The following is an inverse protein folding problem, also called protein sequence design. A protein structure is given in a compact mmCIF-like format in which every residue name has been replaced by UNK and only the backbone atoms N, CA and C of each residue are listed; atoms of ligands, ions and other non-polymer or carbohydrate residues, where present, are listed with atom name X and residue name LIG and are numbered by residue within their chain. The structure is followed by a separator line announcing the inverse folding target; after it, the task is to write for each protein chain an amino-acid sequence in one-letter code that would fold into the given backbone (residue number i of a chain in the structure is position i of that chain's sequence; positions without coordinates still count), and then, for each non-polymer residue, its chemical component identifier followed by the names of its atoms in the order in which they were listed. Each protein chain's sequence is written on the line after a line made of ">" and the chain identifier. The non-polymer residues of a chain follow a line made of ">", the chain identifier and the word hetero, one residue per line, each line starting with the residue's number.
data_IF_642026887073
#
_entry.id   IF_642026887073
#
_cell.length_a   1.000
_cell.length_b   1.000
_cell.length_c   1.000
_cell.angle_alpha   90.00
_cell.angle_beta   90.00
_cell.angle_gamma   90.00
#
_symmetry.space_group_name_H-M   'P 1'
#
loop_
_entity.id
_entity.type
_entity.pdbx_description
1 polymer ?
#
# COMPACT_ATOMS: atom_id res chain seq x y z
N UNK A 1 -22.63 -33.27 46.44
CA UNK A 1 -22.04 -33.69 45.82
C UNK A 1 -20.93 -33.13 45.05
N UNK A 2 -19.77 -32.69 45.51
CA UNK A 2 -18.59 -32.96 44.82
C UNK A 2 -19.12 -32.83 43.07
N UNK A 3 -17.54 -32.49 42.32
CA UNK A 3 -16.35 -32.63 42.57
C UNK A 3 -15.40 -31.16 42.01
N UNK A 4 -14.59 -30.47 42.78
CA UNK A 4 -13.58 -30.12 42.07
C UNK A 4 -12.26 -30.70 41.25
N UNK A 5 -12.13 -30.00 40.21
CA UNK A 5 -11.03 -30.49 39.08
C UNK A 5 -9.83 -29.51 39.05
N UNK A 6 -8.61 -30.02 39.67
CA UNK A 6 -7.59 -29.21 40.02
C UNK A 6 -6.72 -29.38 38.64
N UNK A 7 -6.71 -28.39 37.86
CA UNK A 7 -5.47 -28.92 36.93
C UNK A 7 -3.93 -28.22 37.20
N UNK A 8 -3.28 -29.34 37.53
CA UNK A 8 -1.66 -29.39 38.34
C UNK A 8 -0.71 -29.31 36.72
N UNK A 9 0.42 -28.13 37.35
CA UNK A 9 1.42 -27.85 36.77
C UNK A 9 2.23 -28.86 35.95
N UNK A 10 2.92 -29.21 34.77
CA UNK A 10 4.06 -29.54 34.23
C UNK A 10 5.13 -28.70 33.56
N UNK A 11 5.95 -28.63 34.57
CA UNK A 11 7.15 -27.45 34.32
C UNK A 11 8.34 -28.61 33.79
N UNK A 12 7.94 -28.60 32.60
CA UNK A 12 9.14 -28.94 31.15
C UNK A 12 10.80 -28.40 31.35
N UNK A 13 11.51 -28.01 32.07
CA UNK A 13 12.87 -27.39 31.88
C UNK A 13 13.53 -28.22 30.98
N UNK A 14 14.01 -28.14 29.55
CA UNK A 14 15.10 -28.66 29.06
C UNK A 14 16.21 -27.46 28.72
N UNK A 15 17.27 -27.34 29.73
CA UNK A 15 18.38 -27.46 29.49
C UNK A 15 19.84 -28.30 28.33
N UNK A 16 19.47 -27.64 27.02
CA UNK A 16 20.27 -27.71 26.37
C UNK A 16 20.95 -26.78 25.44
N UNK A 17 22.29 -26.58 25.68
CA UNK A 17 23.56 -26.92 25.47
C UNK A 17 24.45 -25.89 25.12
N UNK A 18 25.70 -25.51 25.49
CA UNK A 18 26.66 -24.56 25.03
C UNK A 18 27.43 -25.19 23.85
N UNK A 19 27.95 -24.31 22.98
CA UNK A 19 28.35 -25.02 21.49
C UNK A 19 28.82 -23.55 20.88
N UNK A 20 29.79 -22.98 21.95
CA UNK A 20 30.39 -21.83 20.84
C UNK A 20 30.99 -22.52 19.48
N UNK A 21 31.09 -22.26 18.75
CA UNK A 21 32.66 -22.21 17.57
C UNK A 21 32.00 -20.89 16.70
N UNK A 22 33.47 -20.14 16.91
CA UNK A 22 34.13 -18.90 16.09
C UNK A 22 34.99 -19.32 15.14
N UNK A 23 34.11 -18.89 13.93
CA UNK A 23 35.77 -19.08 12.83
C UNK A 23 35.34 -17.61 12.27
N UNK A 24 36.81 -17.10 12.44
CA UNK A 24 37.33 -15.74 11.88
C UNK A 24 37.48 -16.07 10.66
N UNK A 25 37.60 -15.24 9.37
CA UNK A 25 37.78 -15.34 8.28
C UNK A 25 38.04 -13.45 7.78
N UNK A 26 39.44 -13.23 7.04
CA UNK A 26 40.31 -12.40 7.10
C UNK A 26 40.05 -11.69 5.81
N UNK A 27 39.94 -10.68 5.40
CA UNK A 27 39.96 -9.64 4.41
C UNK A 27 40.92 -9.76 3.27
N UNK A 28 40.40 -9.42 2.41
CA UNK A 28 41.28 -9.55 1.20
C UNK A 28 40.84 -7.78 0.19
N UNK A 29 41.37 -6.91 0.28
CA UNK A 29 40.91 -6.09 -0.56
C UNK A 29 41.70 -6.14 -1.91
N UNK A 30 41.64 -5.78 -2.92
CA UNK A 30 41.97 -5.60 -4.19
C UNK A 30 41.62 -4.52 -5.20
N UNK A 31 42.11 -3.36 -5.42
CA UNK A 31 41.94 -2.17 -5.97
C UNK A 31 42.63 -2.95 -7.78
N UNK A 32 41.34 -2.40 -8.46
CA UNK A 32 42.19 -1.78 -9.57
C UNK A 32 41.74 -0.52 -10.67
N UNK A 33 42.28 0.74 -10.84
CA UNK A 33 42.62 1.46 -11.55
C UNK A 33 42.03 1.58 -13.29
N UNK A 34 40.72 2.76 -13.69
CA UNK A 34 41.06 3.28 -14.74
C UNK A 34 40.65 2.77 -16.08
N UNK A 35 39.95 3.17 -17.16
CA UNK A 35 39.79 4.97 -17.58
C UNK A 35 39.22 5.53 -18.17
N UNK A 36 38.43 6.48 -18.25
CA UNK A 36 37.40 7.23 -19.12
C UNK A 36 37.76 7.26 -20.11
N UNK A 37 36.54 7.34 -21.14
CA UNK A 37 36.17 7.73 -22.67
C UNK A 37 35.34 8.91 -22.58
N UNK A 38 35.79 10.21 -23.44
CA UNK A 38 35.20 11.02 -23.66
C UNK A 38 34.61 10.85 -25.05
N UNK A 39 33.29 10.89 -25.18
CA UNK A 39 32.73 11.69 -26.45
C UNK A 39 31.85 12.41 -26.66
N UNK A 40 32.05 13.73 -27.50
CA UNK A 40 31.18 14.33 -27.92
C UNK A 40 30.00 14.42 -28.76
N UNK A 41 29.25 15.45 -28.85
CA UNK A 41 28.74 15.98 -30.23
C UNK A 41 27.46 14.95 -31.14
N UNK A 42 26.72 16.02 -31.37
CA UNK A 42 25.35 16.08 -32.07
C UNK A 42 24.35 16.46 -31.83
N UNK A 43 23.74 18.13 -31.41
CA UNK A 43 23.39 18.59 -32.54
C UNK A 43 22.06 18.14 -33.24
N UNK A 44 20.54 18.86 -33.37
CA UNK A 44 19.86 19.46 -34.34
C UNK A 44 18.51 19.51 -33.54
N UNK A 45 18.21 20.99 -33.38
CA UNK A 45 16.74 21.37 -34.50
C UNK A 45 15.60 21.30 -34.06
N UNK A 46 14.76 21.98 -33.53
CA UNK A 46 13.50 23.19 -34.14
C UNK A 46 12.34 22.10 -34.48
N UNK A 47 11.65 23.24 -34.09
CA UNK A 47 9.91 23.27 -34.30
C UNK A 47 9.14 23.91 -34.02
N UNK A 48 8.33 24.63 -33.80
CA UNK A 48 7.72 25.74 -33.97
C UNK A 48 5.99 25.63 -34.44
N UNK A 49 5.18 25.83 -34.34
CA UNK A 49 3.91 25.45 -34.89
C UNK A 49 2.72 25.93 -34.04
N UNK A 50 2.39 26.93 -33.79
CA UNK A 50 1.24 27.65 -34.77
C UNK A 50 0.42 27.46 -33.95
N UNK A 51 -0.80 28.66 -33.42
CA UNK A 51 -1.97 29.25 -33.41
C UNK A 51 -3.13 28.52 -34.19
N UNK A 52 -4.13 28.78 -33.56
CA UNK A 52 -5.38 28.61 -34.24
C UNK A 52 -6.56 28.43 -32.94
N UNK A 53 -7.38 30.25 -33.23
CA UNK A 53 -8.40 29.92 -32.20
C UNK A 53 -9.49 29.75 -33.03
N UNK A 54 -10.92 29.12 -31.93
CA UNK A 54 -12.20 29.04 -32.82
C UNK A 54 -13.07 29.54 -31.91
N UNK A 55 -14.04 30.89 -32.72
CA UNK A 55 -14.78 31.15 -31.96
C UNK A 55 -15.99 30.84 -33.09
N UNK A 56 -17.39 30.99 -32.21
CA UNK A 56 -18.90 30.94 -32.72
C UNK A 56 -19.87 30.11 -31.93
N UNK A 57 -20.63 30.31 -30.68
CA UNK A 57 -21.50 30.83 -30.96
C UNK A 57 -22.85 29.77 -31.79
N UNK A 58 -23.56 29.66 -30.86
CA UNK A 58 -25.49 29.81 -31.06
C UNK A 58 -26.55 29.17 -30.13
N UNK A 59 -26.92 29.91 -29.01
CA UNK A 59 -28.38 29.95 -29.10
C UNK A 59 -29.04 29.07 -28.78
N UNK A 60 -29.69 28.72 -27.16
CA UNK A 60 -31.34 28.94 -27.35
C UNK A 60 -32.40 27.95 -27.46
N UNK A 61 -33.08 28.28 -26.13
CA UNK A 61 -34.73 27.56 -26.26
C UNK A 61 -34.53 26.34 -25.34
N UNK A 62 -35.28 26.01 -24.76
CA UNK A 62 -36.39 24.69 -24.33
C UNK A 62 -36.30 24.26 -22.70
N UNK A 63 -37.52 24.96 -22.02
CA UNK A 63 -37.55 25.52 -21.24
C UNK A 63 -39.06 24.43 -20.73
N UNK A 64 -39.39 22.94 -20.76
CA UNK A 64 -40.67 22.41 -20.17
C UNK A 64 -41.14 22.65 -18.90
N UNK A 65 -42.15 22.73 -18.90
CA UNK A 65 -43.21 22.82 -17.42
C UNK A 65 -43.13 21.62 -16.94
N UNK A 66 -43.28 21.95 -14.83
CA UNK A 66 -43.48 21.04 -13.92
C UNK A 66 -44.60 20.42 -14.30
N UNK A 67 -45.11 19.57 -14.44
CA UNK A 67 -46.34 19.09 -14.20
C UNK A 67 -46.19 17.58 -13.49
N UNK A 68 -45.75 18.33 -12.11
CA UNK A 68 -46.24 17.31 -10.93
C UNK A 68 -47.86 16.72 -11.30
N UNK A 69 -46.96 15.60 -11.15
CA UNK A 69 -47.71 14.13 -10.71
C UNK A 69 -47.10 13.46 -9.78
N UNK A 70 -47.56 13.21 -8.51
CA UNK A 70 -47.54 12.39 -7.35
C UNK A 70 -47.57 11.36 -7.40
N UNK A 71 -46.40 10.00 -7.83
CA UNK A 71 -46.38 8.69 -7.81
C UNK A 71 -46.86 8.37 -6.11
N UNK A 72 -48.26 7.36 -6.47
CA UNK A 72 -48.53 6.75 -4.95
C UNK A 72 -47.17 6.44 -4.49
N UNK A 73 -47.38 7.05 -3.50
CA UNK A 73 -46.04 6.25 -2.02
C UNK A 73 -46.33 4.96 -1.81
N UNK A 74 -46.31 3.74 -2.99
CA UNK A 74 -46.32 2.44 -2.19
C UNK A 74 -45.40 2.49 -0.90
N UNK A 75 -45.97 1.79 -0.08
CA UNK A 75 -45.79 1.67 1.55
C UNK A 75 -44.14 0.89 1.33
N UNK A 76 -43.13 1.68 1.65
CA UNK A 76 -41.75 1.24 1.91
C UNK A 76 -41.60 0.43 2.84
N UNK A 77 -41.87 -1.03 2.23
CA UNK A 77 -41.54 -2.55 3.44
C UNK A 77 -39.90 -2.01 3.89
N UNK A 78 -39.96 -1.94 5.20
CA UNK A 78 -38.63 -1.41 5.68
C UNK A 78 -37.99 -2.88 5.66
N UNK A 79 -37.18 -2.82 4.57
CA UNK A 79 -36.14 -3.90 4.06
C UNK A 79 -34.93 -4.35 5.54
N UNK A 80 -35.34 -4.83 6.34
CA UNK A 80 -34.60 -5.23 7.33
C UNK A 80 -32.78 -5.44 6.74
N UNK A 81 -32.01 -5.10 6.72
CA UNK A 81 -30.40 -6.13 6.07
C UNK A 81 -29.74 -5.37 7.58
N UNK A 82 -28.83 -6.79 7.58
CA UNK A 82 -27.80 -6.90 8.53
C UNK A 82 -26.25 -6.83 7.78
N UNK A 83 -26.01 -5.45 8.82
CA UNK A 83 -24.18 -4.65 8.34
C UNK A 83 -23.51 -5.35 9.37
N UNK A 84 -22.63 -5.88 8.64
CA UNK A 84 -21.25 -6.29 9.04
C UNK A 84 -20.06 -5.43 9.42
N UNK A 85 -19.56 -5.18 10.53
CA UNK A 85 -18.46 -4.46 10.86
C UNK A 85 -17.31 -5.04 9.81
N UNK A 86 -16.67 -3.97 9.44
CA UNK A 86 -15.33 -4.57 8.47
C UNK A 86 -13.85 -3.87 9.23
N UNK A 87 -13.04 -3.84 8.91
CA UNK A 87 -11.80 -3.81 9.10
C UNK A 87 -11.72 -1.79 8.26
N UNK A 88 -11.26 -1.06 8.20
CA UNK A 88 -11.65 0.05 7.47
C UNK A 88 -10.81 -0.05 6.20
N UNK A 89 -11.31 -0.38 5.31
CA UNK A 89 -10.35 -0.57 3.79
C UNK A 89 -10.73 1.03 2.90
N UNK A 90 -9.31 1.22 2.52
CA UNK A 90 -9.17 2.51 1.37
C UNK A 90 -9.90 2.02 0.06
N UNK A 91 -10.33 3.06 -0.30
CA UNK A 91 -11.35 2.72 -1.86
C UNK A 91 -10.94 4.24 -2.87
N UNK A 92 -11.53 3.84 -3.95
CA UNK A 92 -11.59 4.34 -4.37
C UNK A 92 -13.35 4.60 -5.14
N UNK A 93 -13.82 5.72 -5.74
CA UNK A 93 -15.09 5.59 -6.55
C UNK A 93 -14.99 5.18 -8.14
N UNK A 94 -15.67 4.83 -8.35
CA UNK A 94 -15.46 4.17 -10.14
C UNK A 94 -16.80 4.63 -10.78
N UNK A 95 -16.65 5.07 -12.05
CA UNK A 95 -17.68 4.98 -12.82
C UNK A 95 -17.23 4.28 -14.48
N UNK A 96 -17.72 4.28 -15.25
CA UNK A 96 -17.76 4.32 -16.85
C UNK A 96 -17.41 5.32 -17.20
N UNK A 97 -18.29 6.18 -16.66
CA UNK A 97 -18.85 7.76 -17.12
C UNK A 97 -17.88 8.38 -16.14
N UNK A 98 -16.83 9.90 -16.51
CA UNK A 98 -15.98 10.01 -15.70
C UNK A 98 -16.77 11.32 -15.05
N UNK A 99 -17.88 11.92 -15.84
CA UNK A 99 -18.30 13.15 -15.01
C UNK A 99 -19.53 12.54 -14.51
N UNK A 100 -19.84 11.21 -14.31
CA UNK A 100 -21.12 10.51 -13.70
C UNK A 100 -21.45 11.05 -11.79
N UNK A 101 -22.51 11.78 -11.56
CA UNK A 101 -22.32 11.57 -10.12
C UNK A 101 -23.14 10.14 -9.57
N UNK A 102 -22.07 9.92 -8.58
CA UNK A 102 -22.30 8.56 -7.95
C UNK A 102 -22.81 8.55 -6.34
N UNK A 103 -23.91 7.93 -6.65
CA UNK A 103 -25.22 8.38 -5.22
C UNK A 103 -24.67 7.48 -4.06
N UNK A 104 -24.95 8.44 -3.22
CA UNK A 104 -24.59 7.51 -1.68
C UNK A 104 -25.60 7.89 -0.73
N UNK A 105 -25.90 6.45 -0.44
CA UNK A 105 -27.92 6.19 0.15
C UNK A 105 -27.85 5.72 1.64
N UNK A 106 -29.01 6.23 2.18
CA UNK A 106 -29.36 6.24 3.53
C UNK A 106 -29.35 4.96 4.10
N UNK A 107 -29.78 3.61 2.86
CA UNK A 107 -29.92 2.45 2.98
C UNK A 107 -29.08 1.01 1.92
N UNK A 108 -28.72 0.18 2.33
CA UNK A 108 -28.00 -0.86 1.20
C UNK A 108 -29.62 -0.74 -0.20
N UNK A 109 -30.07 0.20 -0.52
CA UNK A 109 -31.17 -0.28 -1.95
C UNK A 109 -31.07 1.10 -2.53
N UNK A 110 -31.18 0.68 -3.87
CA UNK A 110 -31.54 2.32 -4.86
C UNK A 110 -32.55 2.68 -4.60
N UNK A 111 -33.75 2.14 -3.93
CA UNK A 111 -34.47 3.12 -3.76
C UNK A 111 -34.84 4.06 -2.70
N UNK A 112 -33.61 3.43 -1.45
CA UNK A 112 -33.75 4.84 -0.01
C UNK A 112 -32.65 5.67 -0.95
N UNK A 113 -33.24 6.86 -0.02
CA UNK A 113 -32.55 8.60 -0.10
C UNK A 113 -31.17 8.57 -0.24
N UNK A 114 -31.18 9.40 -1.40
CA UNK A 114 -29.23 9.75 -1.90
C UNK A 114 -29.01 10.98 -0.53
N UNK A 115 -28.17 10.27 0.44
CA UNK A 115 -27.83 11.37 1.33
C UNK A 115 -26.57 12.37 1.10
N UNK A 116 -25.88 11.92 0.00
CA UNK A 116 -24.50 12.26 -0.50
C UNK A 116 -24.50 11.84 -1.62
N UNK A 117 -23.26 11.90 -2.90
CA UNK A 117 -22.72 11.79 -4.40
C UNK A 117 -21.34 12.11 -3.74
N UNK A 118 -20.16 11.38 -4.62
CA UNK A 118 -19.40 11.51 -5.03
C UNK A 118 -19.13 11.30 -6.58
N UNK A 119 -17.68 11.52 -6.92
CA UNK A 119 -17.45 11.73 -8.52
C UNK A 119 -16.41 10.73 -8.36
N UNK A 120 -16.13 9.89 -9.86
CA UNK A 120 -14.54 9.20 -9.86
C UNK A 120 -13.27 9.18 -9.45
N UNK A 121 -12.79 8.69 -8.71
CA UNK A 121 -11.87 8.72 -8.27
C UNK A 121 -11.29 9.54 -6.69
N UNK A 122 -13.00 9.93 -6.17
CA UNK A 122 -12.98 9.90 -5.01
C UNK A 122 -12.50 8.74 -3.81
N UNK A 123 -11.25 9.56 -3.06
CA UNK A 123 -10.87 9.07 -1.97
C UNK A 123 -11.93 8.65 -0.61
N UNK A 124 -12.44 7.18 -0.24
CA UNK A 124 -13.15 6.95 0.26
C UNK A 124 -12.55 5.49 1.33
N UNK A 125 -13.40 5.41 2.19
CA UNK A 125 -13.22 4.50 3.64
C UNK A 125 -14.51 3.88 3.67
N UNK A 126 -14.14 2.22 3.12
CA UNK A 126 -15.33 1.52 3.82
C UNK A 126 -15.51 0.93 5.06
N UNK A 127 -16.39 0.47 5.75
CA UNK A 127 -16.43 0.48 6.87
C UNK A 127 -17.50 -0.42 6.87
N UNK A 128 -18.53 -1.11 6.39
CA UNK A 128 -19.46 -1.98 6.67
C UNK A 128 -19.69 -2.53 5.20
N UNK A 129 -20.21 -4.07 5.63
CA UNK A 129 -20.78 -4.44 4.43
C UNK A 129 -22.42 -5.22 4.49
N UNK A 130 -23.41 -5.28 3.53
CA UNK A 130 -24.38 -5.22 3.38
C UNK A 130 -24.64 -5.96 2.39
N UNK A 131 -26.08 -7.35 1.98
CA UNK A 131 -26.70 -7.80 1.73
C UNK A 131 -27.56 -6.72 1.25
N UNK A 132 -28.26 -5.71 -0.05
CA UNK A 132 -28.57 -4.97 0.00
C UNK A 132 -30.09 -5.70 -1.41
N UNK A 133 -30.48 -4.68 -1.82
CA UNK A 133 -31.49 -4.88 -2.81
C UNK A 133 -31.03 -5.71 -3.98
N UNK A 134 -31.82 -6.59 -4.01
CA UNK A 134 -31.18 -8.00 -5.24
C UNK A 134 -29.99 -8.63 -4.97
N UNK A 135 -30.05 -9.14 -3.92
CA UNK A 135 -28.53 -9.82 -3.31
C UNK A 135 -27.51 -9.04 -3.68
N UNK A 136 -27.66 -7.71 -3.90
CA UNK A 136 -26.01 -7.21 -4.55
C UNK A 136 -25.41 -7.11 -2.69
N UNK A 137 -24.32 -6.92 -3.30
CA UNK A 137 -23.15 -6.29 -1.78
C UNK A 137 -23.08 -4.49 -1.81
N UNK A 138 -23.25 -4.24 -0.74
CA UNK A 138 -22.84 -2.67 -0.97
C UNK A 138 -22.35 -2.46 0.39
N UNK A 139 -21.32 -1.22 0.54
CA UNK A 139 -20.88 -0.98 1.47
C UNK A 139 -20.77 0.42 2.00
N UNK A 140 -21.11 0.80 3.42
CA UNK A 140 -20.88 1.63 4.36
C UNK A 140 -19.85 2.25 4.08
N UNK A 141 -19.49 3.38 3.65
CA UNK A 141 -18.20 4.24 3.02
C UNK A 141 -18.56 5.62 4.07
N UNK A 142 -17.32 6.23 4.42
CA UNK A 142 -17.03 7.95 4.47
C UNK A 142 -15.76 8.17 3.79
N UNK A 143 -16.28 9.17 3.10
CA UNK A 143 -15.55 10.00 2.49
C UNK A 143 -13.75 10.46 3.02
N UNK A 144 -12.96 10.69 2.61
CA UNK A 144 -12.40 11.16 3.54
C UNK A 144 -11.84 12.74 3.34
N UNK A 145 -12.44 13.51 2.54
CA UNK A 145 -12.30 14.86 2.58
C UNK A 145 -13.95 15.42 3.36
N UNK A 146 -14.73 15.18 3.13
CA UNK A 146 -15.89 16.21 3.43
C UNK A 146 -16.49 14.99 4.69
N UNK A 147 -16.23 14.17 5.22
CA UNK A 147 -16.42 13.03 6.10
C UNK A 147 -17.86 12.48 6.05
N UNK A 148 -18.51 12.76 4.87
CA UNK A 148 -20.11 11.96 4.63
C UNK A 148 -20.03 10.87 4.58
N UNK A 149 -20.95 10.16 5.23
CA UNK A 149 -21.45 9.10 5.41
C UNK A 149 -22.23 8.10 4.53
N UNK A 150 -22.26 7.13 4.39
CA UNK A 150 -23.74 5.75 3.55
C UNK A 150 -23.47 4.94 2.89
N UNK A 151 -24.33 4.56 2.49
CA UNK A 151 -24.48 3.20 1.62
C UNK A 151 -24.09 3.19 0.19
N UNK A 152 -23.26 2.48 -0.51
CA UNK A 152 -22.99 2.40 -1.81
C UNK A 152 -22.79 1.21 -2.52
N UNK A 153 -23.14 1.02 -3.78
CA UNK A 153 -23.36 -0.62 -4.17
C UNK A 153 -21.91 -0.67 -4.84
N UNK A 154 -21.16 -1.77 -4.58
CA UNK A 154 -20.26 -2.97 -5.03
C UNK A 154 -19.59 -1.96 -6.57
N UNK A 155 -20.04 -2.02 -7.18
CA UNK A 155 -19.63 -1.68 -8.54
C UNK A 155 -19.21 -0.37 -8.90
N UNK A 156 -19.61 0.52 -8.04
CA UNK A 156 -19.09 1.93 -7.71
C UNK A 156 -17.85 2.01 -6.77
N UNK A 157 -16.83 0.72 -6.69
CA UNK A 157 -15.99 0.86 -5.64
C UNK A 157 -14.84 0.36 -6.26
N UNK A 158 -14.10 0.78 -6.53
CA UNK A 158 -12.07 -0.07 -6.78
C UNK A 158 -11.50 -0.02 -5.39
N UNK A 159 -11.85 -0.78 -4.64
CA UNK A 159 -11.08 -0.98 -3.53
C UNK A 159 -9.38 -0.81 -3.74
N UNK A 160 -9.17 0.35 -3.01
CA UNK A 160 -7.72 0.85 -3.31
C UNK A 160 -6.69 -0.35 -2.88
N UNK A 161 -6.75 -0.99 -3.72
CA UNK A 161 -5.28 -1.62 -3.84
C UNK A 161 -4.62 -0.92 -4.65
N UNK A 162 -3.93 0.15 -3.95
CA UNK A 162 -2.58 0.18 -4.73
C UNK A 162 -2.20 -0.82 -5.40
N UNK A 163 -2.10 -0.34 -6.71
CA UNK A 163 -1.69 -1.05 -7.57
C UNK A 163 -0.64 -1.87 -7.09
N UNK A 164 -0.21 -2.74 -6.35
CA UNK A 164 1.02 -3.14 -5.92
C UNK A 164 1.25 -4.25 -7.12
N UNK A 165 2.53 -3.82 -7.70
CA UNK A 165 3.31 -4.67 -8.84
C UNK A 165 2.96 -5.94 -7.77
N UNK A 166 2.94 -6.93 -8.76
CA UNK A 166 3.05 -8.01 -8.59
C UNK A 166 4.38 -8.47 -7.48
N UNK A 167 4.30 -9.82 -6.61
CA UNK A 167 6.05 -10.06 -6.22
C UNK A 167 6.60 -10.18 -7.38
N UNK A 168 6.22 -11.28 -8.26
CA UNK A 168 7.53 -11.05 -9.85
C UNK A 168 8.22 -10.03 -10.13
N UNK A 169 7.98 -8.56 -9.85
CA UNK A 169 8.31 -7.39 -10.42
C UNK A 169 9.37 -6.83 -9.37
N UNK A 170 9.86 -7.90 -8.14
CA UNK A 170 10.68 -7.40 -7.32
C UNK A 170 11.53 -8.47 -7.39
N UNK A 171 13.21 -8.54 -6.68
CA UNK A 171 13.95 -9.29 -6.38
C UNK A 171 13.56 -10.06 -4.97
N UNK A 172 13.06 -10.91 -4.75
CA UNK A 172 12.56 -11.36 -3.00
C UNK A 172 14.37 -11.41 -2.22
N UNK A 173 14.36 -11.05 -1.25
CA UNK A 173 14.75 -10.91 -0.64
C UNK A 173 15.41 -12.49 0.40
N UNK A 174 16.56 -12.80 0.64
CA UNK A 174 16.72 -14.50 1.15
C UNK A 174 17.54 -13.49 2.29
N UNK A 175 16.59 -13.68 3.44
CA UNK A 175 17.17 -13.24 4.84
C UNK A 175 18.48 -14.52 5.55
N UNK A 176 18.85 -15.78 4.50
CA UNK A 176 19.45 -16.63 5.48
C UNK A 176 20.59 -15.70 4.34
N UNK A 177 20.88 -16.02 3.13
CA UNK A 177 21.64 -15.49 2.19
C UNK A 177 22.15 -14.37 1.66
N UNK A 178 21.18 -13.21 2.20
CA UNK A 178 21.87 -11.68 1.61
C UNK A 178 22.51 -10.75 2.58
N UNK A 179 23.77 -10.76 2.80
CA UNK A 179 24.64 -10.13 3.63
C UNK A 179 24.39 -8.93 4.89
N UNK A 180 23.40 -8.34 3.86
CA UNK A 180 23.49 -6.76 4.73
C UNK A 180 21.62 -6.99 5.15
N UNK A 181 21.17 -8.13 5.47
CA UNK A 181 20.16 -8.52 5.90
C UNK A 181 20.74 -8.91 7.37
N UNK A 182 22.06 -9.17 7.69
CA UNK A 182 22.37 -10.00 9.11
C UNK A 182 21.85 -9.39 10.16
N UNK A 183 22.44 -7.70 10.33
CA UNK A 183 21.89 -7.25 11.49
C UNK A 183 20.66 -6.52 11.61
N UNK A 184 19.93 -6.94 10.63
CA UNK A 184 18.63 -6.67 10.90
C UNK A 184 17.76 -7.81 11.35
N UNK A 185 18.31 -9.20 10.90
CA UNK A 185 17.71 -10.42 11.29
C UNK A 185 18.10 -10.96 12.84
N UNK A 186 19.50 -9.97 13.00
CA UNK A 186 20.17 -10.52 14.47
C UNK A 186 19.04 -9.22 15.74
N UNK A 187 18.53 -7.91 14.86
CA UNK A 187 18.18 -7.28 15.67
C UNK A 187 16.76 -7.95 15.94
N UNK A 188 16.00 -7.93 15.00
CA UNK A 188 14.69 -8.68 14.54
C UNK A 188 14.31 -9.66 15.48
N UNK A 189 15.01 -10.76 15.95
CA UNK A 189 15.06 -12.08 16.54
C UNK A 189 14.85 -11.30 18.18
N UNK A 190 16.15 -10.36 18.56
CA UNK A 190 16.16 -9.85 20.05
C UNK A 190 14.89 -9.26 20.63
N UNK A 191 14.71 -8.61 19.12
CA UNK A 191 13.14 -8.07 19.44
C UNK A 191 11.99 -8.25 20.08
N UNK A 192 12.06 -9.88 19.15
CA UNK A 192 10.60 -10.64 19.47
C UNK A 192 11.11 -11.28 20.92
N UNK A 193 11.95 -11.60 21.07
CA UNK A 193 12.55 -12.24 22.36
C UNK A 193 11.94 -11.28 23.54
N UNK A 194 12.24 -9.66 23.45
CA UNK A 194 12.09 -8.61 24.32
C UNK A 194 10.78 -8.56 24.41
N UNK A 195 10.21 -8.60 23.32
CA UNK A 195 8.53 -8.26 23.16
C UNK A 195 8.85 -6.74 23.00
N UNK A 196 9.71 -6.22 22.22
CA UNK A 196 9.81 -4.77 22.21
C UNK A 196 8.41 -4.18 20.99
N UNK A 197 8.06 -3.25 21.65
CA UNK A 197 6.90 -2.45 21.28
C UNK A 197 6.79 -2.10 19.48
N UNK A 198 7.71 -1.97 18.98
CA UNK A 198 7.69 -1.77 17.82
C UNK A 198 7.28 -2.97 16.99
N UNK A 199 7.73 -4.03 17.31
CA UNK A 199 7.21 -5.06 16.73
C UNK A 199 5.51 -5.00 16.21
N UNK A 200 4.90 -4.07 16.96
CA UNK A 200 3.13 -4.00 16.99
C UNK A 200 2.89 -2.92 15.59
N UNK A 201 3.79 -2.26 15.27
CA UNK A 201 3.42 -1.20 14.01
C UNK A 201 4.42 -2.35 12.76
N UNK A 202 3.56 -2.02 11.91
CA UNK A 202 3.92 -2.59 10.40
C UNK A 202 4.75 -1.81 9.70
N UNK A 203 4.89 -0.53 9.37
CA UNK A 203 5.15 0.42 9.13
C UNK A 203 6.91 0.69 9.26
N UNK A 204 6.64 0.42 10.99
CA UNK A 204 7.92 0.44 11.59
C UNK A 204 9.29 -0.86 11.20
N UNK A 205 8.31 -1.90 11.24
CA UNK A 205 9.31 -3.12 11.21
C UNK A 205 9.54 -3.41 9.78
N UNK A 206 8.86 -2.59 8.65
CA UNK A 206 9.45 -3.01 6.94
C UNK A 206 10.45 -1.74 7.07
N UNK A 207 10.20 -0.44 7.57
CA UNK A 207 11.23 0.50 7.56
C UNK A 207 12.85 0.18 8.13
N UNK A 208 12.52 -0.33 9.34
CA UNK A 208 13.75 -1.50 9.99
C UNK A 208 14.51 -2.56 9.38
N UNK A 209 13.39 -3.14 8.60
CA UNK A 209 14.11 -3.85 7.30
C UNK A 209 14.99 -3.53 5.93
N UNK A 210 14.06 -1.95 6.15
CA UNK A 210 14.72 -1.18 4.94
C UNK A 210 15.59 -0.58 5.57
N UNK A 211 16.42 -0.42 6.55
CA UNK A 211 17.89 -0.12 6.91
C UNK A 211 17.39 1.63 7.65
N UNK A 212 15.77 1.72 7.84
CA UNK A 212 15.32 3.44 8.40
C UNK A 212 15.28 2.91 10.31
N UNK A 213 15.37 4.26 10.80
CA UNK A 213 16.22 5.20 10.79
C UNK A 213 17.90 4.97 10.30
N UNK A 214 18.39 5.46 9.45
CA UNK A 214 20.16 5.01 9.40
C UNK A 214 20.26 6.38 10.52
N UNK A 215 22.03 6.30 10.42
CA UNK A 215 22.23 7.23 11.25
C UNK A 215 22.60 8.35 10.97
N UNK A 216 22.00 8.90 9.71
CA UNK A 216 22.32 10.24 9.14
C UNK A 216 21.05 11.16 9.00
N UNK A 217 21.02 11.68 8.03
CA UNK A 217 19.27 12.68 7.22
C UNK A 217 18.41 11.82 6.67
N UNK A 218 18.90 10.55 6.30
CA UNK A 218 18.30 9.60 5.19
C UNK A 218 16.80 9.23 5.70
N UNK A 219 15.87 9.54 4.91
CA UNK A 219 14.67 9.06 5.51
C UNK A 219 13.85 8.79 4.00
N UNK A 220 13.17 7.98 4.13
CA UNK A 220 12.36 7.43 2.48
C UNK A 220 11.45 8.55 2.13
N UNK A 221 11.86 8.40 0.89
CA UNK A 221 10.81 9.75 0.07
C UNK A 221 9.35 9.52 -0.12
N UNK A 222 8.81 8.02 0.06
CA UNK A 222 7.37 7.72 0.18
C UNK A 222 7.36 6.35 1.09
N UNK A 223 6.53 6.15 2.03
CA UNK A 223 5.95 5.33 2.56
C UNK A 223 4.55 4.97 2.77
N UNK A 224 4.51 3.67 2.41
CA UNK A 224 2.34 3.12 1.73
C UNK A 224 1.89 1.94 2.44
N UNK A 225 1.48 1.96 3.12
CA UNK A 225 0.77 0.74 3.99
C UNK A 225 -0.93 0.40 3.21
N UNK A 226 -0.81 -0.59 2.82
CA UNK A 226 -1.90 -1.54 1.78
C UNK A 226 -2.77 -2.36 3.31
N UNK A 227 -4.01 -2.03 3.61
CA UNK A 227 -4.50 -3.26 4.61
C UNK A 227 -5.23 -4.06 3.93
N UNK A 228 -5.55 -5.31 3.99
CA UNK A 228 -5.79 -6.30 3.34
C UNK A 228 -7.04 -6.72 4.42
N UNK A 229 -6.50 -7.02 5.57
CA UNK A 229 -7.04 -7.41 6.58
C UNK A 229 -6.12 -6.67 8.23
N UNK A 230 -7.50 -7.28 9.15
CA UNK A 230 -6.80 -6.70 10.47
C UNK A 230 -5.19 -7.83 10.96
N UNK A 231 -4.98 -8.65 10.04
CA UNK A 231 -3.96 -9.29 10.20
C UNK A 231 -3.06 -9.71 8.99
N UNK A 232 -3.16 -8.32 8.18
CA UNK A 232 -2.33 -8.60 7.00
C UNK A 232 -2.36 -7.51 6.25
N UNK A 233 -0.96 -6.85 6.25
CA UNK A 233 -0.74 -5.81 5.71
C UNK A 233 0.11 -5.74 4.76
N UNK A 234 0.26 -4.95 3.28
CA UNK A 234 1.73 -4.79 3.10
C UNK A 234 2.42 -3.16 2.69
N UNK A 235 3.14 -3.02 3.29
CA UNK A 235 4.08 -2.23 3.02
C UNK A 235 5.15 -1.78 2.38
N UNK A 236 4.87 -0.92 1.35
CA UNK A 236 5.91 -0.09 0.00
C UNK A 236 6.64 1.11 0.77
N UNK A 237 8.09 1.42 0.21
CA UNK A 237 8.68 1.99 0.76
C UNK A 237 9.80 2.53 -0.35
N UNK A 238 9.77 3.99 -0.80
CA UNK A 238 10.16 4.41 -1.98
C UNK A 238 11.22 5.15 -0.89
N UNK A 239 12.16 5.09 -1.74
CA UNK A 239 13.68 6.30 -1.97
C UNK A 239 14.15 6.93 -2.84
N UNK A 240 14.70 7.69 -3.21
CA UNK A 240 15.04 8.29 -3.87
C UNK A 240 13.87 9.13 -4.84
N UNK A 241 14.59 9.95 -6.03
CA UNK A 241 13.61 10.92 -7.51
C UNK A 241 13.51 12.48 -6.65
N UNK A 242 13.61 12.81 -5.37
CA UNK A 242 14.09 13.57 -5.53
C UNK A 242 15.47 14.43 -5.71
N UNK A 243 15.79 15.87 -6.83
CA UNK A 243 16.87 16.51 -6.78
C UNK A 243 17.43 16.20 -5.30
N UNK A 244 17.63 16.21 -4.56
CA UNK A 244 17.96 16.76 -2.92
C UNK A 244 18.41 15.47 -1.81
N UNK A 245 17.88 14.25 -2.16
CA UNK A 245 18.18 13.31 -1.56
C UNK A 245 19.08 12.43 -1.46
N UNK A 246 20.12 12.82 -0.16
CA UNK A 246 21.32 12.24 -0.21
C UNK A 246 21.57 10.72 0.24
N UNK A 247 20.49 9.90 -0.21
CA UNK A 247 20.06 8.49 0.89
C UNK A 247 20.69 7.68 0.16
N UNK A 248 21.04 7.52 -1.68
CA UNK A 248 21.25 6.84 -2.59
C UNK A 248 22.21 6.72 -2.51
N UNK A 249 23.08 6.00 -2.79
CA UNK A 249 24.29 4.93 -3.68
C UNK A 249 24.33 5.70 -5.11
N UNK A 250 25.29 6.07 -5.10
CA UNK A 250 25.52 7.14 -6.35
C UNK A 250 25.35 5.85 -7.86
N UNK A 251 25.34 4.91 -6.92
CA UNK A 251 24.72 3.69 -8.63
C UNK A 251 23.05 3.70 -8.61
N UNK A 252 22.56 4.05 -7.41
CA UNK A 252 20.67 3.50 -7.42
C UNK A 252 20.20 5.00 -7.31
N UNK A 253 19.38 5.39 -8.24
CA UNK A 253 18.59 6.77 -8.77
C UNK A 253 17.27 6.26 -7.54
N UNK A 254 17.19 5.63 -7.70
CA UNK A 254 15.51 4.94 -6.39
C UNK A 254 15.40 3.87 -6.51
N UNK A 255 14.76 3.40 -5.21
CA UNK A 255 14.67 1.83 -4.19
C UNK A 255 12.52 2.40 -4.27
N UNK A 256 12.48 0.85 -4.49
CA UNK A 256 10.94 0.55 -4.31
C UNK A 256 11.21 -0.66 -3.50
N UNK A 257 10.94 -0.80 -1.69
CA UNK A 257 10.92 -1.91 -1.51
C UNK A 257 9.40 -2.64 -0.93
N UNK A 258 9.10 -3.75 -1.14
CA UNK A 258 7.75 -4.21 -0.56
C UNK A 258 8.06 -5.33 0.54
N UNK A 259 7.07 -5.34 1.29
CA UNK A 259 6.91 -6.10 2.70
C UNK A 259 5.47 -6.43 2.56
N UNK A 260 5.44 -7.44 2.83
CA UNK A 260 4.19 -8.41 2.73
C UNK A 260 4.16 -8.62 4.51
N UNK A 261 3.43 -8.14 5.18
CA UNK A 261 3.00 -8.27 6.50
C UNK A 261 2.25 -9.25 7.27
N UNK A 262 2.29 -10.52 8.22
CA UNK A 262 1.30 -11.09 8.88
C UNK A 262 1.09 -10.38 10.30
N UNK A 263 -0.08 -10.45 11.25
CA UNK A 263 0.17 -10.62 12.35
C UNK A 263 -0.20 -11.73 13.12
N UNK A 264 0.91 -11.99 13.81
CA UNK A 264 1.15 -12.97 15.14
C UNK A 264 1.02 -12.39 16.25
N UNK A 265 0.58 -13.01 17.43
CA UNK A 265 0.50 -13.21 18.91
C UNK A 265 0.66 -11.62 18.89
N UNK A 266 -0.11 -10.34 18.75
CA UNK A 266 -0.11 -9.21 18.30
C UNK A 266 1.19 -8.69 17.74
N UNK A 267 2.56 -9.39 17.48
CA UNK A 267 3.65 -8.55 16.74
C UNK A 267 3.39 -8.77 14.96
N UNK A 268 3.92 -8.08 14.31
CA UNK A 268 4.06 -8.40 12.72
C UNK A 268 4.71 -9.32 12.42
N UNK A 269 4.71 -10.39 11.69
CA UNK A 269 5.81 -11.07 11.34
C UNK A 269 6.05 -11.06 9.77
N UNK A 270 6.93 -11.51 9.11
CA UNK A 270 7.40 -10.66 7.78
C UNK A 270 7.11 -12.01 6.90
N UNK A 271 5.93 -11.73 5.89
CA UNK A 271 5.66 -12.74 5.31
C UNK A 271 6.42 -13.24 4.11
N UNK A 272 6.84 -12.16 3.55
CA UNK A 272 7.59 -11.86 2.16
C UNK A 272 8.30 -10.23 1.75
N UNK A 273 9.35 -10.38 1.58
CA UNK A 273 9.95 -8.78 1.09
C UNK A 273 10.71 -9.18 -0.01
N UNK A 274 10.88 -7.92 -0.90
CA UNK A 274 11.48 -7.86 -1.89
C UNK A 274 12.48 -6.88 -2.36
N UNK A 275 13.10 -6.02 -3.35
CA UNK A 275 13.29 -4.68 -3.93
C UNK A 275 13.29 -4.94 -5.48
N UNK A 276 13.00 -3.48 -5.44
CA UNK A 276 13.45 -3.12 -7.00
C UNK A 276 14.25 -1.60 -7.26
N UNK A 277 15.13 -1.87 -8.06
CA UNK A 277 16.13 -0.63 -8.22
C UNK A 277 15.88 -0.30 -9.44
N UNK A 278 16.08 1.51 -9.70
CA UNK A 278 16.30 1.98 -10.78
C UNK A 278 17.81 2.20 -11.04
N UNK A 279 18.68 1.85 -11.56
CA UNK A 279 20.15 2.51 -11.55
C UNK A 279 20.42 3.49 -12.62
N UNK A 280 21.60 4.31 -12.15
CA UNK A 280 22.40 5.12 -13.07
C UNK A 280 22.63 4.56 -13.99
N UNK A 281 22.78 5.36 -15.81
CA UNK A 281 23.06 4.61 -16.45
C UNK A 281 24.58 4.63 -16.34
N UNK A 282 25.71 3.66 -17.27
CA UNK A 282 27.13 3.55 -16.75
C UNK A 282 27.83 3.33 -15.57
N UNK A 283 26.99 3.53 -14.15
CA UNK A 283 27.93 3.09 -13.08
C UNK A 283 26.51 2.00 -12.63
N UNK A 284 27.29 1.57 -11.68
CA UNK A 284 26.65 0.46 -10.63
C UNK A 284 26.36 -0.92 -11.00
N UNK A 285 26.26 -1.15 -12.28
CA UNK A 285 25.47 -2.16 -12.55
C UNK A 285 26.57 -3.74 -12.33
N UNK A 286 27.94 -3.67 -12.17
CA UNK A 286 28.26 -4.63 -11.43
C UNK A 286 28.55 -5.31 -9.71
N UNK A 287 28.44 -3.83 -9.22
CA UNK A 287 28.42 -4.36 -7.95
C UNK A 287 26.30 -4.74 -7.53
N UNK A 288 25.64 -4.37 -7.96
CA UNK A 288 23.83 -4.44 -7.91
C UNK A 288 24.14 -5.69 -8.69
N UNK A 289 24.07 -6.92 -8.86
CA UNK A 289 24.19 -7.71 -10.05
C UNK A 289 22.89 -7.67 -11.00
N UNK A 290 23.12 -7.06 -12.23
CA UNK A 290 22.34 -6.54 -13.21
C UNK A 290 20.86 -6.65 -13.37
N UNK A 291 20.00 -7.68 -12.73
CA UNK A 291 18.88 -7.91 -12.85
C UNK A 291 18.66 -7.49 -11.54
N UNK A 292 19.16 -6.28 -10.89
CA UNK A 292 18.44 -5.56 -9.94
C UNK A 292 18.04 -4.06 -10.59
N UNK A 293 18.66 -4.25 -11.44
CA UNK A 293 18.22 -2.09 -12.16
C UNK A 293 17.57 -2.69 -13.50
N UNK A 294 16.33 -2.24 -13.32
CA UNK A 294 15.41 -2.19 -13.99
C UNK A 294 14.64 -0.62 -14.59
#
# INVERSE_FOLDING_TARGET
>A
MKRNQRFSFVLLLCLFGLGLSIQACQQTSADTNSPSIETQAGRQQSGAGQSGPFSQELDKIGKPESSSSSPDEGEIREVTYIAEKITPVPAQLVSKDPDSRINVRSQPSTRSKAKHFGYKGDAVTLLQTAKGEGDAIWYYLRFNQSQAEGWIREDFIAQSTVSLLPRQDYRPYNFEADPWLASFNQTYAAAQQRQESWLADAPTVALKLSGFPSSGECKPTEVKTTNYSASKVTVVIKSGQSKREACSDDSVLASQIRVDLVKENQIWAIEWAGGRYLCHQGRGQQDFAPALCR
#
